data_IF_029724052734
#
_entry.id   IF_029724052734
#
_cell.length_a   1.000
_cell.length_b   1.000
_cell.length_c   1.000
_cell.angle_alpha   90.00
_cell.angle_beta   90.00
_cell.angle_gamma   90.00
#
_symmetry.space_group_name_H-M   'P 1'
#
loop_
_entity.id
_entity.type
_entity.pdbx_description
1 polymer ?
#
# COMPACT_ATOMS: atom_id res chain seq x y z
N UNK A 1 1.59 -15.81 23.18
CA UNK A 1 3.21 -16.21 23.16
C UNK A 1 4.17 -15.55 22.94
N UNK A 2 5.42 -15.82 23.39
CA UNK A 2 7.04 -14.63 24.12
C UNK A 2 7.06 -14.22 22.83
N UNK A 3 6.50 -14.61 21.41
CA UNK A 3 6.79 -14.17 19.82
C UNK A 3 6.01 -12.98 19.53
N UNK A 4 4.51 -13.28 20.38
CA UNK A 4 3.72 -11.95 20.13
C UNK A 4 3.82 -10.90 21.04
N UNK A 5 4.22 -11.19 22.03
CA UNK A 5 4.80 -9.96 23.03
C UNK A 5 5.93 -9.11 22.14
N UNK A 6 6.89 -9.78 21.99
CA UNK A 6 8.08 -9.44 21.36
C UNK A 6 7.71 -8.52 20.06
N UNK A 7 6.80 -8.68 19.39
CA UNK A 7 5.67 -8.46 18.40
C UNK A 7 5.45 -7.17 18.43
N UNK A 8 4.39 -6.60 19.77
CA UNK A 8 3.88 -5.99 20.56
C UNK A 8 4.43 -4.67 20.64
N UNK A 9 5.89 -5.12 21.00
CA UNK A 9 7.08 -4.15 21.78
C UNK A 9 7.45 -3.57 20.50
N UNK A 10 7.70 -4.33 19.18
CA UNK A 10 8.46 -3.55 18.14
C UNK A 10 7.21 -2.65 17.79
N UNK A 11 6.10 -3.08 17.32
CA UNK A 11 4.74 -2.17 17.27
C UNK A 11 4.83 -1.20 17.75
N UNK A 12 5.16 -0.84 19.10
CA UNK A 12 5.04 -0.03 20.14
C UNK A 12 6.78 1.23 20.16
N UNK A 13 7.28 0.51 19.37
CA UNK A 13 8.46 1.46 19.31
C UNK A 13 8.43 1.89 17.60
N UNK A 14 8.02 1.30 16.48
CA UNK A 14 7.12 1.68 15.44
C UNK A 14 6.77 2.83 15.40
N UNK A 15 5.37 2.82 16.37
CA UNK A 15 4.37 3.93 16.53
C UNK A 15 4.88 5.42 17.40
N UNK A 16 6.39 4.75 17.88
CA UNK A 16 6.86 5.82 18.39
C UNK A 16 7.74 6.48 17.67
N UNK A 17 8.47 5.94 16.70
CA UNK A 17 9.20 6.37 15.85
C UNK A 17 8.91 6.88 14.59
N UNK A 18 7.56 7.14 14.38
CA UNK A 18 7.19 7.08 13.28
C UNK A 18 7.93 8.61 12.65
N UNK A 19 8.06 8.32 11.54
CA UNK A 19 8.77 9.39 10.37
C UNK A 19 10.16 9.14 10.31
N UNK A 20 10.79 8.51 12.01
CA UNK A 20 12.09 8.03 11.49
C UNK A 20 12.84 7.22 10.81
N UNK A 21 13.06 7.21 9.69
CA UNK A 21 13.23 5.66 8.64
C UNK A 21 14.17 5.13 9.35
N UNK A 22 15.76 5.72 9.57
CA UNK A 22 16.41 4.84 10.23
C UNK A 22 16.20 4.09 11.58
N UNK A 23 15.14 4.14 11.98
CA UNK A 23 14.69 3.38 13.01
C UNK A 23 13.16 2.58 12.45
N UNK A 24 12.26 3.17 11.98
CA UNK A 24 11.45 2.21 11.48
C UNK A 24 11.79 1.13 10.25
N UNK A 25 12.08 1.77 9.33
CA UNK A 25 13.00 0.57 8.74
C UNK A 25 13.79 -0.95 9.47
N UNK A 26 14.85 -0.37 10.29
CA UNK A 26 15.11 -1.74 11.10
C UNK A 26 14.30 -2.37 11.76
N UNK A 27 13.20 -1.92 12.20
CA UNK A 27 12.19 -2.48 13.36
C UNK A 27 11.17 -2.87 12.70
N UNK A 28 10.49 -2.51 11.36
CA UNK A 28 9.93 -3.44 10.19
C UNK A 28 10.29 -3.94 9.66
N UNK A 29 11.62 -4.16 9.46
CA UNK A 29 11.78 -6.02 9.07
C UNK A 29 12.26 -6.94 10.15
N UNK A 30 12.65 -6.36 10.96
CA UNK A 30 12.55 -7.33 12.27
C UNK A 30 11.30 -7.95 12.37
N UNK A 31 10.33 -7.28 12.24
CA UNK A 31 8.39 -7.88 12.46
C UNK A 31 8.59 -8.76 11.15
N UNK A 32 8.73 -7.91 9.85
CA UNK A 32 8.48 -8.78 8.58
C UNK A 32 9.17 -10.26 8.64
N UNK A 33 10.57 -10.05 9.37
CA UNK A 33 11.23 -11.75 9.50
C UNK A 33 10.86 -12.44 10.89
N UNK A 34 10.04 -11.83 11.74
CA UNK A 34 9.31 -12.41 12.52
C UNK A 34 7.71 -13.22 12.16
N UNK A 35 7.32 -12.76 11.17
CA UNK A 35 5.96 -13.23 10.39
C UNK A 35 6.41 -13.46 9.26
N UNK A 36 7.54 -13.91 8.44
CA UNK A 36 8.17 -14.84 7.27
C UNK A 36 7.45 -15.89 7.26
N UNK A 37 7.03 -16.78 8.45
CA UNK A 37 7.02 -18.01 8.60
C UNK A 37 4.92 -17.99 8.69
N UNK A 38 4.29 -18.61 7.75
CA UNK A 38 3.06 -18.58 7.70
C UNK A 38 2.28 -19.19 8.58
N UNK A 39 2.95 -19.56 9.62
CA UNK A 39 2.46 -20.98 10.51
C UNK A 39 2.12 -19.30 11.67
N UNK A 40 2.42 -18.68 11.60
CA UNK A 40 2.97 -17.64 13.06
C UNK A 40 1.88 -16.55 12.33
N UNK A 41 1.41 -16.38 11.29
CA UNK A 41 0.37 -15.37 11.01
C UNK A 41 -0.59 -16.33 11.14
N UNK A 42 -1.06 -17.47 10.69
CA UNK A 42 -2.09 -17.91 10.87
C UNK A 42 -3.06 -18.47 12.02
N UNK A 43 -2.32 -18.54 13.42
CA UNK A 43 -2.72 -18.23 14.59
C UNK A 43 -2.39 -17.48 15.47
N UNK A 44 -2.07 -16.41 14.75
CA UNK A 44 -1.81 -14.76 15.51
C UNK A 44 -2.44 -13.97 16.18
N UNK A 45 -2.55 -12.97 16.63
CA UNK A 45 -3.29 -11.65 17.01
C UNK A 45 -4.38 -11.02 16.72
N UNK A 46 -4.63 -11.24 15.52
CA UNK A 46 -5.76 -10.31 15.04
C UNK A 46 -5.34 -8.89 15.00
N UNK A 47 -5.47 -8.44 16.44
CA UNK A 47 -5.17 -7.33 16.76
C UNK A 47 -3.91 -6.39 16.22
N UNK A 48 -3.15 -6.87 16.60
CA UNK A 48 -1.57 -6.42 16.25
C UNK A 48 -1.74 -7.08 14.68
N UNK A 49 -2.18 -7.60 13.99
CA UNK A 49 -2.01 -8.08 12.04
C UNK A 49 -2.24 -6.94 12.29
N UNK A 50 -3.92 -6.06 12.29
CA UNK A 50 -4.46 -5.07 12.07
C UNK A 50 -3.60 -3.95 12.60
N UNK A 51 -3.03 -3.85 13.31
CA UNK A 51 -2.20 -2.51 13.94
C UNK A 51 -0.80 -2.49 13.14
N UNK A 52 -0.19 -3.85 12.57
CA UNK A 52 0.92 -4.08 11.58
C UNK A 52 0.58 -3.67 10.89
N UNK A 53 -0.84 -3.98 10.16
CA UNK A 53 -1.01 -2.96 8.45
C UNK A 53 -1.73 -2.17 8.08
N UNK A 54 -1.57 -1.09 9.15
CA UNK A 54 -2.46 0.20 9.68
C UNK A 54 -1.05 0.69 9.66
N UNK A 55 0.28 0.39 10.41
CA UNK A 55 1.32 1.02 10.00
C UNK A 55 2.29 0.93 9.65
N UNK A 56 2.23 -0.73 8.40
CA UNK A 56 2.84 -0.56 7.44
C UNK A 56 2.50 -0.31 5.85
N UNK A 57 1.06 -0.11 6.14
CA UNK A 57 0.59 0.92 5.06
C UNK A 57 0.89 2.31 4.94
N UNK A 58 0.09 2.99 6.01
CA UNK A 58 0.21 4.13 6.54
C UNK A 58 1.86 4.60 5.76
N UNK A 59 2.58 4.03 6.37
CA UNK A 59 4.30 4.79 6.21
C UNK A 59 4.61 4.36 4.64
N UNK A 60 3.60 3.87 3.78
CA UNK A 60 3.43 4.09 2.30
C UNK A 60 3.40 5.08 1.74
N UNK A 61 2.17 6.10 2.26
CA UNK A 61 1.78 6.92 1.85
C UNK A 61 2.24 8.10 1.88
N UNK A 62 2.78 9.06 0.30
CA UNK A 62 3.20 10.03 -0.46
C UNK A 62 5.36 9.82 0.02
N UNK A 63 5.45 8.32 0.52
CA UNK A 63 6.74 8.14 0.84
C UNK A 63 7.60 7.63 -0.36
N UNK A 64 8.70 8.28 -0.38
CA UNK A 64 10.16 8.53 -1.23
C UNK A 64 10.92 7.62 -0.85
N UNK A 65 10.96 6.94 0.26
CA UNK A 65 11.93 5.96 -0.07
C UNK A 65 11.75 4.23 -0.16
N UNK A 66 12.42 4.34 -1.28
CA UNK A 66 12.45 2.75 -2.01
C UNK A 66 12.19 1.58 -0.93
N UNK A 67 13.45 1.71 -0.55
CA UNK A 67 13.61 0.51 0.97
C UNK A 67 12.61 0.54 1.63
N UNK A 68 11.93 1.51 2.27
CA UNK A 68 11.20 1.33 3.35
C UNK A 68 9.63 1.07 2.60
N UNK A 69 9.51 1.50 1.52
CA UNK A 69 8.10 1.20 0.90
C UNK A 69 8.47 -0.79 0.66
N UNK A 70 9.32 -1.26 0.26
CA UNK A 70 9.75 -2.49 -0.02
C UNK A 70 9.17 -3.22 1.16
N UNK A 71 9.87 -3.22 2.50
CA UNK A 71 9.64 -3.95 3.51
C UNK A 71 8.61 -3.54 4.06
N UNK A 72 7.48 -2.24 3.91
CA UNK A 72 6.71 -2.52 4.19
C UNK A 72 5.41 -3.36 3.44
N UNK A 73 5.70 -3.04 1.68
CA UNK A 73 5.09 -4.21 1.16
C UNK A 73 5.31 -5.75 1.66
N UNK A 74 6.50 -6.08 1.65
CA UNK A 74 7.25 -7.39 2.47
C UNK A 74 6.30 -8.18 3.80
N UNK A 75 5.61 -7.11 4.72
CA UNK A 75 5.10 -7.04 5.92
C UNK A 75 3.59 -7.39 5.52
N UNK A 76 2.67 -6.49 4.29
CA UNK A 76 2.22 -6.96 4.13
C UNK A 76 1.83 -7.89 3.37
N UNK A 77 2.48 -8.56 2.54
CA UNK A 77 2.32 -9.88 2.07
C UNK A 77 2.41 -10.75 3.49
N UNK A 78 3.44 -10.68 4.18
CA UNK A 78 3.05 -12.05 4.95
C UNK A 78 2.05 -12.06 6.01
N UNK A 79 0.86 -10.72 6.16
CA UNK A 79 -0.18 -10.67 6.36
C UNK A 79 -1.30 -11.49 6.02
N UNK A 80 -0.67 -11.98 4.45
CA UNK A 80 -1.87 -12.40 3.58
C UNK A 80 -1.91 -13.71 3.90
N UNK A 81 -1.13 -14.13 5.09
CA UNK A 81 -1.28 -15.72 5.91
C UNK A 81 -2.46 -15.80 6.47
N UNK A 82 -2.92 -14.60 6.97
CA UNK A 82 -3.31 -14.65 8.17
C UNK A 82 -5.38 -14.90 8.09
N UNK A 83 -5.50 -15.23 8.60
CA UNK A 83 -7.27 -15.52 8.08
C UNK A 83 -8.09 -13.79 7.62
N UNK A 84 -9.32 -13.96 7.06
CA UNK A 84 -10.01 -12.95 7.17
C UNK A 84 -10.38 -12.23 8.36
N UNK A 85 -10.53 -10.93 8.76
CA UNK A 85 -10.66 -10.00 7.99
C UNK A 85 -9.03 -9.36 7.10
N UNK A 86 -8.10 -10.23 7.91
CA UNK A 86 -6.66 -9.36 7.74
C UNK A 86 -6.25 -9.82 6.51
N UNK A 87 -6.50 -11.09 5.69
CA UNK A 87 -6.30 -11.45 4.67
C UNK A 87 -6.73 -10.55 3.45
N UNK A 88 -8.36 -10.61 3.12
CA UNK A 88 -9.06 -9.80 2.78
C UNK A 88 -8.33 -7.80 2.26
N UNK A 89 -7.94 -7.29 3.63
CA UNK A 89 -7.67 -6.30 3.97
C UNK A 89 -5.69 -5.71 3.38
N UNK A 90 -5.28 -6.69 3.78
CA UNK A 90 -3.63 -7.10 3.37
C UNK A 90 -3.55 -7.08 1.60
N UNK A 91 -4.46 -8.46 1.43
CA UNK A 91 -4.15 -8.47 -0.29
C UNK A 91 -4.68 -7.72 -1.09
N UNK A 92 -5.46 -6.96 -0.66
CA UNK A 92 -6.27 -5.55 -1.54
C UNK A 92 -5.28 -4.54 -1.48
N UNK A 93 -4.36 -4.20 -0.17
CA UNK A 93 -3.19 -3.42 -0.46
C UNK A 93 -2.39 -3.81 -1.36
N UNK A 94 -2.15 -5.35 -1.26
CA UNK A 94 -0.90 -5.72 -2.55
C UNK A 94 -1.54 -5.76 -3.77
N UNK A 95 -2.75 -5.05 -4.40
CA UNK A 95 -3.50 -5.35 -5.68
C UNK A 95 -3.31 -3.87 -5.62
N UNK A 96 -3.74 -2.87 -4.54
CA UNK A 96 -3.32 -1.34 -4.77
C UNK A 96 -2.06 -0.61 -4.65
N UNK A 97 -0.99 -1.39 -4.36
CA UNK A 97 0.41 -1.28 -4.71
C UNK A 97 0.65 -1.54 -6.45
N UNK A 98 0.29 -2.35 -6.81
CA UNK A 98 0.27 -2.28 -8.51
C UNK A 98 0.51 -1.42 -9.18
N UNK A 99 0.08 0.12 -8.82
CA UNK A 99 0.19 1.51 -9.52
C UNK A 99 0.85 2.02 -8.93
N UNK A 100 1.92 1.89 -7.68
CA UNK A 100 2.49 2.34 -7.07
C UNK A 100 3.13 3.11 -8.40
N UNK A 101 3.78 4.55 -8.25
CA UNK A 101 4.56 5.47 -9.34
C UNK A 101 6.19 4.92 -9.16
N UNK A 102 6.42 3.98 -8.40
CA UNK A 102 7.87 3.82 -8.78
C UNK A 102 7.87 2.39 -9.44
N UNK A 103 8.53 1.53 -10.71
CA UNK A 103 8.22 0.61 -11.04
C UNK A 103 8.72 -0.55 -10.83
N UNK A 104 9.87 -0.46 -9.47
CA UNK A 104 10.43 -1.37 -8.55
C UNK A 104 9.10 -1.95 -7.82
N UNK A 105 8.41 -1.16 -7.29
CA UNK A 105 7.17 -1.44 -6.22
C UNK A 105 6.26 -1.87 -6.40
N UNK A 106 5.73 -1.58 -8.07
CA UNK A 106 4.71 -2.28 -8.84
C UNK A 106 5.31 -3.84 -8.87
N UNK A 107 6.52 -3.90 -9.44
CA UNK A 107 7.14 -5.70 -9.67
C UNK A 107 7.19 -6.41 -8.34
N UNK A 108 7.29 -5.39 -7.02
CA UNK A 108 7.54 -6.14 -5.82
C UNK A 108 6.15 -6.54 -5.41
N UNK A 109 5.15 -5.69 -5.55
CA UNK A 109 3.82 -6.07 -5.28
C UNK A 109 3.14 -6.93 -6.35
N UNK A 110 3.61 -7.24 -7.72
CA UNK A 110 3.50 -8.61 -8.39
C UNK A 110 4.07 -10.00 -7.97
N UNK A 111 5.36 -9.79 -7.43
CA UNK A 111 6.37 -10.80 -6.89
C UNK A 111 5.73 -11.38 -5.83
N UNK A 112 5.52 -10.48 -4.62
CA UNK A 112 4.46 -10.72 -3.60
C UNK A 112 3.29 -11.15 -3.97
N UNK A 113 2.06 -11.10 -4.57
CA UNK A 113 1.57 -11.38 -5.58
C UNK A 113 0.99 -13.04 -5.97
N UNK A 114 1.94 -13.33 -7.05
CA UNK A 114 2.52 -14.33 -7.16
C UNK A 114 2.67 -15.38 -6.00
N UNK A 115 3.60 -15.22 -5.36
CA UNK A 115 4.24 -16.29 -4.18
C UNK A 115 3.39 -16.74 -3.65
N UNK A 116 1.84 -15.11 -2.96
CA UNK A 116 0.78 -15.72 -2.01
C UNK A 116 -0.23 -16.39 -2.99
N UNK A 117 -0.38 -16.37 -4.33
CA UNK A 117 -1.53 -17.04 -5.28
C UNK A 117 -0.97 -18.52 -5.36
N UNK A 118 0.14 -18.47 -5.66
CA UNK A 118 0.47 -20.09 -5.72
C UNK A 118 0.89 -21.04 -4.18
N UNK A 119 0.64 -20.31 -3.56
CA UNK A 119 0.40 -21.16 -2.07
C UNK A 119 -0.96 -21.08 -1.48
N UNK A 120 -1.98 -20.68 -2.14
CA UNK A 120 -3.43 -20.98 -1.83
C UNK A 120 -3.93 -22.87 -1.66
N UNK A 121 -4.35 -22.93 -0.63
CA UNK A 121 -4.98 -24.00 -0.27
C UNK A 121 -6.42 -24.25 -1.47
N UNK A 122 -6.87 -25.48 -1.81
CA UNK A 122 -7.98 -26.33 -1.82
C UNK A 122 -9.35 -25.23 -1.56
N UNK A 123 -9.13 -24.42 -0.71
CA UNK A 123 -10.60 -23.82 -0.13
C UNK A 123 -10.36 -22.13 -0.88
N UNK A 124 -9.17 -22.06 -1.24
CA UNK A 124 -9.18 -20.90 -1.77
C UNK A 124 -9.03 -20.65 -3.22
N UNK A 125 -8.35 -22.28 -3.88
CA UNK A 125 -8.78 -21.72 -5.33
C UNK A 125 -9.90 -21.90 -5.95
N UNK A 126 -11.30 -22.52 -5.01
CA UNK A 126 -12.32 -22.46 -5.05
C UNK A 126 -13.28 -21.63 -5.21
N UNK A 127 -12.58 -20.35 -4.40
CA UNK A 127 -13.13 -19.42 -3.78
C UNK A 127 -12.90 -18.33 -5.12
N UNK A 128 -11.39 -18.41 -5.20
CA UNK A 128 -10.95 -17.07 -6.25
C UNK A 128 -10.80 -17.74 -7.76
N UNK A 129 -10.95 -17.04 -8.97
CA UNK A 129 -10.30 -17.17 -10.01
C UNK A 129 -8.91 -17.04 -9.92
N UNK A 130 -8.33 -18.26 -9.44
CA UNK A 130 -6.79 -18.14 -9.80
C UNK A 130 -5.44 -18.17 -10.96
N UNK A 131 -6.55 -19.26 -12.07
CA UNK A 131 -5.80 -18.76 -12.86
C UNK A 131 -6.12 -17.52 -13.65
N UNK A 132 -7.11 -16.82 -14.00
CA UNK A 132 -6.75 -15.60 -14.46
C UNK A 132 -5.85 -14.90 -13.41
N UNK A 133 -5.80 -14.71 -12.18
CA UNK A 133 -5.06 -14.46 -11.42
C UNK A 133 -3.12 -14.11 -11.37
N UNK A 134 -3.02 -15.52 -12.16
CA UNK A 134 -1.78 -15.72 -12.34
C UNK A 134 -1.16 -15.58 -13.10
N UNK A 135 -2.26 -15.47 -14.98
CA UNK A 135 -1.93 -14.94 -15.69
C UNK A 135 -1.45 -13.60 -15.31
N UNK A 136 -2.41 -12.55 -15.11
CA UNK A 136 -2.54 -11.31 -14.73
C UNK A 136 -0.95 -10.95 -14.31
N UNK A 137 -0.61 -11.51 -12.94
CA UNK A 137 0.40 -11.46 -12.23
C UNK A 137 1.76 -11.52 -12.71
N UNK A 138 1.88 -12.85 -13.99
CA UNK A 138 3.10 -13.19 -14.30
C UNK A 138 3.36 -12.46 -16.40
N UNK A 139 1.85 -12.19 -16.69
CA UNK A 139 2.44 -11.57 -17.76
C UNK A 139 2.24 -10.43 -18.12
N UNK A 140 1.76 -9.59 -17.00
CA UNK A 140 1.50 -7.57 -17.22
C UNK A 140 3.11 -7.41 -16.72
N UNK A 141 3.47 -6.72 -17.67
CA UNK A 141 4.42 -5.76 -17.44
C UNK A 141 4.15 -4.98 -16.52
N UNK A 142 4.53 -4.87 -15.11
CA UNK A 142 4.13 -4.21 -13.50
C UNK A 142 5.09 -2.80 -13.42
N UNK A 143 5.99 -3.41 -14.61
CA UNK A 143 7.39 -2.22 -14.04
C UNK A 143 7.20 -1.32 -14.92
N UNK A 144 7.14 -1.81 -16.06
CA UNK A 144 7.69 -0.99 -17.42
C UNK A 144 6.09 -0.84 -18.40
N UNK A 145 5.26 -1.17 -18.37
CA UNK A 145 4.07 -1.47 -19.36
C UNK A 145 3.38 -0.21 -19.28
N UNK A 146 2.57 0.25 -19.97
CA UNK A 146 1.73 1.66 -20.14
C UNK A 146 0.64 1.21 -18.90
N UNK A 147 0.91 2.72 -18.58
CA UNK A 147 0.11 3.14 -17.40
C UNK A 147 -1.86 2.44 -17.39
N UNK A 148 -1.50 2.67 -18.85
CA UNK A 148 -3.45 2.39 -19.12
C UNK A 148 -3.60 0.90 -18.60
N UNK A 149 -3.02 0.37 -19.44
CA UNK A 149 -2.78 -1.59 -19.08
C UNK A 149 -2.53 -2.01 -17.90
N UNK A 150 -1.43 -0.81 -16.95
CA UNK A 150 -1.67 -1.99 -15.71
C UNK A 150 -2.80 -1.29 -15.00
N UNK A 151 -3.68 -0.32 -15.05
CA UNK A 151 -4.65 0.17 -14.35
C UNK A 151 -5.71 -0.87 -14.53
N UNK A 152 -5.85 -1.50 -15.98
CA UNK A 152 -7.03 -2.43 -16.11
C UNK A 152 -6.89 -3.39 -16.10
N UNK A 153 -5.74 -4.38 -15.98
CA UNK A 153 -5.09 -5.50 -15.31
C UNK A 153 -5.33 -5.60 -13.88
N UNK A 154 -4.67 -4.02 -12.67
CA UNK A 154 -5.30 -4.07 -11.60
C UNK A 154 -7.08 -4.39 -10.99
N UNK A 155 -7.57 -3.98 -11.94
CA UNK A 155 -9.10 -3.79 -12.10
C UNK A 155 -9.64 -5.64 -12.00
N UNK A 156 -9.26 -5.72 -13.00
CA UNK A 156 -9.49 -7.47 -13.26
C UNK A 156 -8.94 -8.00 -12.06
N UNK A 157 -7.68 -7.63 -11.61
CA UNK A 157 -7.34 -8.68 -10.16
C UNK A 157 -7.99 -8.59 -9.28
N UNK A 158 -8.75 -7.41 -8.98
CA UNK A 158 -9.56 -6.79 -8.12
C UNK A 158 -10.77 -7.83 -7.99
N UNK A 159 -11.50 -8.12 -9.23
CA UNK A 159 -12.76 -9.15 -9.68
C UNK A 159 -12.08 -10.55 -9.48
N UNK A 160 -11.14 -11.00 -10.05
CA UNK A 160 -10.84 -12.45 -9.30
C UNK A 160 -10.95 -13.03 -8.08
N UNK A 161 -10.83 -12.03 -7.23
CA UNK A 161 -10.61 -12.31 -5.80
C UNK A 161 -12.08 -11.56 -5.17
N UNK A 162 -13.20 -11.03 -6.11
CA UNK A 162 -14.46 -10.93 -5.51
C UNK A 162 -14.15 -9.31 -4.58
N UNK A 163 -13.26 -8.30 -4.56
CA UNK A 163 -13.12 -7.34 -4.10
C UNK A 163 -13.76 -6.23 -5.11
N UNK A 164 -14.20 -4.77 -4.39
CA UNK A 164 -14.23 -4.01 -4.79
C UNK A 164 -13.11 -3.21 -4.75
N UNK A 165 -12.96 -2.47 -6.33
CA UNK A 165 -11.73 -1.67 -6.22
C UNK A 165 -11.41 -0.35 -5.69
N UNK A 166 -10.43 0.19 -5.61
CA UNK A 166 -10.46 1.81 -4.93
C UNK A 166 -11.48 2.73 -5.70
N UNK A 167 -12.64 3.27 -5.00
CA UNK A 167 -12.75 4.50 -5.54
C UNK A 167 -12.04 5.43 -5.74
N UNK A 168 -12.08 6.01 -7.00
CA UNK A 168 -11.59 7.46 -7.24
C UNK A 168 -12.60 8.21 -6.50
N UNK A 169 -11.53 8.82 -5.46
CA UNK A 169 -11.63 10.35 -4.61
C UNK A 169 -12.13 11.14 -5.96
N UNK A 170 -13.37 11.59 -6.55
CA UNK A 170 -13.42 13.22 -7.29
C UNK A 170 -12.74 13.78 -6.70
N UNK A 171 -11.85 14.34 -6.44
CA UNK A 171 -11.31 15.50 -6.35
C UNK A 171 -12.24 16.54 -6.86
N UNK A 172 -13.59 17.18 -6.54
CA UNK A 172 -14.16 17.95 -7.58
C UNK A 172 -13.21 19.08 -7.60
N UNK A 173 -12.86 19.10 -8.75
CA UNK A 173 -11.89 20.28 -9.12
C UNK A 173 -13.09 21.59 -8.57
N UNK A 174 -12.56 21.90 -7.01
CA UNK A 174 -13.25 23.40 -6.60
C UNK A 174 -11.92 24.15 -7.96
N UNK A 175 -13.29 24.47 -8.52
CA UNK A 175 -12.77 25.72 -9.69
C UNK A 175 -12.22 26.86 -8.67
N UNK A 176 -10.71 27.10 -8.19
CA UNK A 176 -10.75 28.68 -7.31
C UNK A 176 -11.33 29.40 -9.14
N UNK A 177 -12.01 29.78 -8.19
CA UNK A 177 -12.48 31.00 -8.88
C UNK A 177 -11.00 31.75 -9.02
N UNK A 178 -10.35 32.29 -10.54
CA UNK A 178 -9.80 33.18 -10.18
C UNK A 178 -10.29 34.58 -9.56
N UNK A 179 -10.24 34.87 -8.85
CA UNK A 179 -9.63 36.30 -8.12
C UNK A 179 -8.61 37.01 -8.91
N UNK A 180 -9.79 37.47 -10.29
CA UNK A 180 -8.87 38.73 -11.04
C UNK A 180 -9.54 39.84 -9.74
N UNK A 181 -8.56 40.76 -9.81
CA UNK A 181 -8.78 42.01 -8.79
C UNK A 181 -8.37 42.31 -7.87
N UNK A 182 -6.93 42.37 -7.59
CA UNK A 182 -6.48 43.03 -6.23
C UNK A 182 -5.02 43.05 -6.59
N UNK A 183 -4.44 43.22 -7.49
CA UNK A 183 -2.79 43.88 -8.01
C UNK A 183 -2.57 44.74 -8.68
N UNK A 184 -3.58 45.85 -8.99
CA UNK A 184 -3.18 47.28 -9.42
C UNK A 184 -3.84 48.10 -8.97
N UNK A 185 -2.31 48.64 -7.74
CA UNK A 185 -2.27 50.14 -7.61
C UNK A 185 -1.26 50.22 -6.60
N UNK A 186 0.16 50.24 -7.14
CA UNK A 186 1.20 51.34 -6.59
C UNK A 186 0.99 52.57 -7.20
N UNK A 187 0.95 52.26 -9.07
CA UNK A 187 0.35 53.36 -9.76
C UNK A 187 -0.27 54.43 -9.38
N UNK A 188 -1.57 54.25 -9.34
CA UNK A 188 -2.51 55.23 -8.71
C UNK A 188 -2.56 55.83 -7.11
N UNK A 189 -1.62 55.13 -5.84
CA UNK A 189 -1.05 55.98 -5.01
C UNK A 189 -0.46 57.23 -5.56
N UNK A 190 0.75 57.38 -6.35
CA UNK A 190 1.67 57.70 -6.77
C UNK A 190 0.92 59.13 -7.71
N UNK A 191 -0.23 59.01 -8.41
CA UNK A 191 -1.17 60.34 -8.41
C UNK A 191 -1.94 61.04 -7.89
N UNK A 192 -2.34 60.43 -6.46
CA UNK A 192 -3.05 61.31 -5.47
C UNK A 192 -2.45 61.67 -4.03
N UNK A 193 -0.64 61.45 -4.13
CA UNK A 193 -0.52 62.48 -3.20
C UNK A 193 0.86 63.71 -4.86
N UNK A 194 0.02 64.61 -5.02
CA UNK A 194 1.03 65.49 -5.85
C UNK A 194 2.21 65.95 -5.53
N UNK A 195 3.21 65.57 -6.17
CA UNK A 195 4.47 65.81 -6.44
C UNK A 195 5.04 65.74 -8.07
#
# INVERSE_FOLDING_TARGET
GMLMAVAWDLHAILVKKTGTSRVVVPVMRTIDFLFSKASLVEHGDTKLFEALLTEAWGSTRGCRDIVLLQVALSLIANLTYAKDPIFTASFYKLIAALINRYPKIRRCAAEHLYMRIISFEEDEEERFDVDRATELVTEVSWDTGAAADIKTARLDLFKCFGMEPPKKIENSKVQVAKKDEAMTNYAALVNSAGY
#
